data_IF_750092287218
#
_entry.id   IF_750092287218
#
_cell.length_a   1.000
_cell.length_b   1.000
_cell.length_c   1.000
_cell.angle_alpha   90.00
_cell.angle_beta   90.00
_cell.angle_gamma   90.00
#
_symmetry.space_group_name_H-M   'P 1'
#
loop_
_entity.id
_entity.type
_entity.pdbx_description
1 polymer ?
#
# COMPACT_ATOMS: atom_id res chain seq x y z
N UNK A 1 -16.00 -14.16 11.50
CA UNK A 1 -15.25 -13.51 11.09
C UNK A 1 -14.31 -13.60 10.06
N UNK A 2 -14.50 -14.11 8.90
CA UNK A 2 -13.59 -14.02 7.70
C UNK A 2 -13.16 -12.89 7.14
N UNK A 3 -11.79 -12.60 7.10
CA UNK A 3 -11.28 -11.38 6.62
C UNK A 3 -10.83 -10.35 6.67
N UNK A 4 -11.35 -9.66 7.90
CA UNK A 4 -10.72 -7.90 7.90
C UNK A 4 -9.82 -8.09 9.53
N UNK A 5 -8.80 -7.54 8.91
CA UNK A 5 -7.39 -7.65 10.04
C UNK A 5 -8.10 -7.13 11.50
N UNK A 6 -7.33 -7.36 12.60
CA UNK A 6 -7.59 -7.03 13.84
C UNK A 6 -6.93 -5.21 14.06
N UNK A 7 -7.25 -4.41 13.95
CA UNK A 7 -7.03 -2.92 13.78
C UNK A 7 -6.03 -2.96 15.33
N UNK A 8 -5.13 -2.43 15.04
CA UNK A 8 -4.56 -1.77 16.52
C UNK A 8 -5.08 -1.35 17.78
N UNK A 9 -6.03 -0.83 17.88
CA UNK A 9 -7.00 0.14 18.27
C UNK A 9 -7.44 -1.10 18.91
N UNK A 10 -7.99 -2.25 18.19
CA UNK A 10 -8.45 -3.73 18.87
C UNK A 10 -7.90 -4.54 19.96
N UNK A 11 -6.21 -4.36 19.37
CA UNK A 11 -5.30 -5.05 20.35
C UNK A 11 -5.46 -4.30 21.21
N UNK A 12 -5.01 -3.12 21.34
CA UNK A 12 -4.38 -2.37 22.50
C UNK A 12 -5.71 -2.16 23.76
N UNK A 13 -7.12 -2.27 22.79
CA UNK A 13 -8.24 -2.75 23.90
C UNK A 13 -7.94 -3.78 24.90
N UNK A 14 -7.96 -5.22 23.74
CA UNK A 14 -7.95 -6.36 24.46
C UNK A 14 -6.60 -6.45 25.93
N UNK A 15 -5.22 -6.01 25.03
CA UNK A 15 -3.82 -5.35 26.17
C UNK A 15 -4.52 -5.48 27.58
N UNK A 16 -5.75 -3.86 27.65
CA UNK A 16 -6.03 -3.49 28.62
C UNK A 16 -7.20 -4.44 29.49
N UNK A 17 -7.68 -4.75 28.75
CA UNK A 17 -8.70 -5.46 29.05
C UNK A 17 -8.63 -7.33 29.77
N UNK A 18 -7.44 -7.43 28.64
CA UNK A 18 -6.95 -9.19 29.57
C UNK A 18 -6.55 -8.80 30.84
N UNK A 19 -5.86 -8.04 31.68
CA UNK A 19 -5.44 -7.57 32.78
C UNK A 19 -6.38 -8.01 33.59
N UNK A 20 -7.55 -7.60 33.95
CA UNK A 20 -8.75 -7.41 34.55
C UNK A 20 -10.30 -8.75 34.15
N UNK A 21 -9.93 -9.02 32.54
CA UNK A 21 -11.12 -10.17 32.21
C UNK A 21 -10.32 -11.58 32.01
N UNK A 22 -10.89 -12.61 31.96
CA UNK A 22 -10.42 -13.54 30.99
C UNK A 22 -10.76 -13.41 29.58
N UNK A 23 -9.95 -14.50 29.03
CA UNK A 23 -9.26 -14.14 27.48
C UNK A 23 -10.23 -13.86 26.62
N UNK A 24 -11.23 -14.96 26.96
CA UNK A 24 -12.53 -15.01 26.22
C UNK A 24 -13.60 -13.65 26.39
N UNK A 25 -13.60 -13.14 27.34
CA UNK A 25 -14.26 -11.75 27.53
C UNK A 25 -13.95 -10.79 27.15
N UNK A 26 -12.33 -10.43 27.69
CA UNK A 26 -11.30 -9.31 26.45
C UNK A 26 -11.71 -9.56 25.37
N UNK A 27 -11.49 -10.85 24.78
CA UNK A 27 -11.76 -10.59 23.27
C UNK A 27 -12.66 -10.50 22.71
N UNK A 28 -13.96 -10.83 23.54
CA UNK A 28 -15.33 -10.26 22.71
C UNK A 28 -15.39 -8.76 22.94
N UNK A 29 -15.20 -8.58 24.11
CA UNK A 29 -15.63 -6.71 24.26
C UNK A 29 -14.59 -5.99 23.06
N UNK A 30 -13.24 -6.68 22.57
CA UNK A 30 -12.78 -6.37 21.70
C UNK A 30 -12.95 -6.27 20.50
N UNK A 31 -14.10 -6.99 20.11
CA UNK A 31 -14.73 -7.23 18.80
C UNK A 31 -14.14 -8.59 17.97
N UNK A 32 -13.62 -9.18 18.85
CA UNK A 32 -12.73 -10.58 17.21
C UNK A 32 -13.23 -11.92 18.19
N UNK A 33 -12.70 -12.90 17.99
CA UNK A 33 -12.93 -14.39 18.15
C UNK A 33 -11.98 -15.00 19.33
N UNK A 34 -12.20 -15.46 20.33
CA UNK A 34 -11.57 -16.08 21.71
C UNK A 34 -10.10 -16.71 20.79
N UNK A 35 -10.68 -18.01 19.30
CA UNK A 35 -9.04 -17.84 18.93
C UNK A 35 -7.53 -16.84 18.53
N UNK A 36 -8.58 -15.67 18.11
CA UNK A 36 -7.61 -14.72 17.82
C UNK A 36 -7.25 -13.94 18.86
N UNK A 37 -7.50 -14.12 20.14
CA UNK A 37 -7.49 -13.56 21.47
C UNK A 37 -6.38 -14.52 21.91
N UNK A 38 -6.36 -15.95 22.38
CA UNK A 38 -5.50 -16.70 22.35
C UNK A 38 -4.41 -16.53 21.46
N UNK A 39 -4.32 -16.21 20.30
CA UNK A 39 -3.30 -15.82 19.66
C UNK A 39 -2.44 -15.01 19.58
N UNK A 40 -3.14 -13.79 20.15
CA UNK A 40 -2.11 -12.44 20.52
C UNK A 40 -2.27 -12.70 22.24
N UNK A 41 -2.66 -13.06 23.07
CA UNK A 41 -1.94 -13.56 24.13
C UNK A 41 -0.66 -14.41 24.18
N UNK A 42 -0.43 -15.45 23.18
CA UNK A 42 0.58 -16.20 23.09
C UNK A 42 1.62 -15.40 22.53
N UNK A 43 1.25 -14.84 21.24
CA UNK A 43 2.41 -13.71 20.69
C UNK A 43 1.79 -12.09 20.50
N UNK A 44 2.08 -11.23 21.85
CA UNK A 44 1.73 -9.83 21.96
C UNK A 44 2.31 -9.29 20.42
N UNK A 45 3.15 -9.36 19.67
CA UNK A 45 3.42 -8.29 18.82
C UNK A 45 2.46 -7.06 18.37
N UNK A 46 3.00 -6.13 18.01
CA UNK A 46 1.87 -4.99 17.40
C UNK A 46 1.90 -5.12 15.79
N UNK A 47 1.25 -4.73 14.78
CA UNK A 47 1.29 -4.97 13.77
C UNK A 47 1.96 -4.19 12.87
N UNK A 48 3.27 -3.48 13.76
CA UNK A 48 4.12 -2.75 13.12
C UNK A 48 5.15 -4.18 11.89
N UNK A 49 5.33 -3.78 10.66
CA UNK A 49 6.24 -4.21 10.39
C UNK A 49 6.55 -5.59 9.29
N UNK A 50 4.77 -6.15 8.98
CA UNK A 50 4.11 -6.54 7.50
C UNK A 50 5.14 -5.51 6.85
N UNK A 51 6.30 -6.27 5.80
CA UNK A 51 7.06 -5.94 4.51
C UNK A 51 5.73 -5.65 3.30
N UNK A 52 5.79 -4.64 2.84
CA UNK A 52 4.86 -4.39 2.14
C UNK A 52 4.90 -5.27 1.11
N UNK A 53 3.56 -5.95 0.72
CA UNK A 53 3.61 -7.33 -0.09
C UNK A 53 3.86 -7.22 -1.73
N UNK A 54 5.27 -7.43 -1.75
CA UNK A 54 5.92 -6.79 -3.14
C UNK A 54 4.95 -7.12 -4.54
N UNK A 55 5.30 -6.68 -5.62
CA UNK A 55 4.43 -6.81 -6.66
C UNK A 55 4.85 -8.41 -7.25
N UNK A 56 3.45 -8.84 -7.12
CA UNK A 56 3.73 -10.55 -7.77
C UNK A 56 3.99 -10.44 -9.44
N UNK A 57 4.01 -9.47 -9.95
CA UNK A 57 3.98 -9.65 -11.33
C UNK A 57 4.76 -8.07 -12.06
N UNK A 58 5.57 -8.49 -13.38
CA UNK A 58 6.08 -7.84 -14.26
C UNK A 58 4.89 -6.25 -14.31
N UNK A 59 5.66 -4.94 -14.53
CA UNK A 59 5.06 -4.00 -14.76
C UNK A 59 4.64 -3.99 -16.13
N UNK A 60 3.82 -3.93 -16.63
CA UNK A 60 3.77 -4.73 -17.89
C UNK A 60 3.60 -3.35 -19.10
N UNK A 61 4.24 -2.41 -18.49
CA UNK A 61 4.58 -0.92 -19.43
C UNK A 61 5.62 -0.39 -18.76
N UNK A 62 6.28 -0.81 -17.98
CA UNK A 62 7.48 -0.60 -17.15
C UNK A 62 8.90 -0.42 -18.39
N UNK A 63 8.84 -1.23 -19.41
CA UNK A 63 10.20 -1.48 -20.66
C UNK A 63 9.67 -0.34 -21.68
N UNK A 64 8.37 0.06 -21.67
CA UNK A 64 7.80 0.51 -22.91
C UNK A 64 7.65 2.16 -22.38
N UNK A 65 8.10 2.31 -20.69
CA UNK A 65 7.95 4.01 -20.48
C UNK A 65 9.13 4.42 -20.82
N UNK A 66 10.74 3.51 -20.74
CA UNK A 66 11.35 4.36 -20.64
C UNK A 66 12.19 4.69 -22.18
N UNK A 67 11.46 3.86 -22.95
CA UNK A 67 12.28 3.48 -24.54
C UNK A 67 11.34 4.34 -25.52
N UNK A 68 9.77 4.99 -25.47
CA UNK A 68 8.62 5.72 -25.81
C UNK A 68 8.78 6.76 -25.10
N UNK A 69 8.39 7.35 -23.66
CA UNK A 69 7.68 8.69 -22.83
C UNK A 69 8.75 9.33 -22.76
N UNK A 70 10.06 8.45 -22.34
CA UNK A 70 11.39 9.22 -21.98
C UNK A 70 11.59 10.43 -23.00
N UNK A 71 12.10 9.58 -24.11
CA UNK A 71 12.51 10.68 -25.16
C UNK A 71 11.20 11.80 -25.83
N UNK A 72 10.20 11.64 -25.67
CA UNK A 72 8.83 12.68 -26.21
C UNK A 72 8.98 13.89 -24.72
N UNK A 73 9.04 13.29 -23.65
CA UNK A 73 9.26 14.37 -22.89
C UNK A 73 10.73 14.98 -23.06
N UNK A 74 11.86 14.53 -22.76
CA UNK A 74 13.09 15.14 -23.13
C UNK A 74 13.10 16.17 -24.77
N UNK A 75 12.11 15.68 -25.47
CA UNK A 75 12.09 16.75 -26.94
C UNK A 75 10.64 17.58 -26.91
N UNK A 76 10.32 17.38 -25.96
CA UNK A 76 8.90 18.30 -26.20
C UNK A 76 8.31 19.05 -24.17
N UNK A 77 8.85 19.82 -23.81
CA UNK A 77 9.09 20.59 -22.49
C UNK A 77 7.75 21.48 -22.15
N UNK A 78 6.85 20.96 -23.20
CA UNK A 78 5.37 21.98 -23.16
C UNK A 78 4.70 20.44 -23.00
N UNK A 79 4.60 19.53 -23.02
CA UNK A 79 3.46 18.50 -22.78
C UNK A 79 3.62 17.83 -21.78
N UNK A 80 2.00 17.93 -21.03
CA UNK A 80 1.41 18.22 -19.75
C UNK A 80 0.90 16.63 -19.28
N UNK A 81 1.29 15.91 -18.48
CA UNK A 81 0.99 15.06 -18.53
C UNK A 81 -0.70 14.48 -17.68
N UNK A 82 -1.37 14.61 -18.60
CA UNK A 82 -3.24 14.24 -18.53
C UNK A 82 -3.22 12.44 -17.98
N UNK A 83 -3.95 13.10 -16.77
CA UNK A 83 -4.67 11.22 -16.29
C UNK A 83 -5.96 11.27 -17.23
N UNK A 84 -6.07 10.08 -17.66
CA UNK A 84 -6.76 9.49 -18.52
C UNK A 84 -7.93 9.11 -17.48
N UNK A 85 -9.00 9.09 -17.81
CA UNK A 85 -10.17 8.48 -16.32
C UNK A 85 -10.57 7.35 -16.79
N UNK A 86 -10.87 6.83 -18.37
CA UNK A 86 -11.74 6.13 -19.06
C UNK A 86 -11.41 4.90 -19.01
N UNK A 87 -10.32 4.24 -18.57
CA UNK A 87 -9.81 2.54 -19.18
C UNK A 87 -10.52 1.75 -17.71
N UNK A 88 -11.71 1.36 -18.42
CA UNK A 88 -12.38 0.61 -17.15
C UNK A 88 -11.76 0.01 -16.25
N UNK A 89 -11.82 -0.25 -14.79
CA UNK A 89 -11.04 -0.78 -13.67
C UNK A 89 -10.58 -2.86 -14.23
N UNK A 90 -9.84 -2.63 -15.28
CA UNK A 90 -9.86 -4.13 -15.90
C UNK A 90 -8.62 -4.44 -14.48
N UNK A 91 -9.06 -5.45 -13.68
CA UNK A 91 -8.84 -5.84 -12.69
C UNK A 91 -6.96 -6.30 -12.90
N UNK A 92 -6.32 -6.49 -13.85
CA UNK A 92 -5.36 -7.04 -14.39
C UNK A 92 -4.19 -5.97 -14.06
N UNK A 93 -5.13 -4.74 -14.52
CA UNK A 93 -3.99 -3.73 -14.50
C UNK A 93 -3.90 -2.28 -13.33
N UNK A 94 -4.16 -3.34 -11.92
CA UNK A 94 -4.16 -2.24 -10.96
C UNK A 94 -3.58 -1.34 -9.85
N UNK A 95 -2.08 -1.81 -10.83
CA UNK A 95 -0.68 -1.77 -9.94
C UNK A 95 0.51 -0.99 -10.66
N UNK A 96 0.10 -0.58 -11.85
CA UNK A 96 0.67 0.57 -12.85
C UNK A 96 0.64 2.19 -12.97
N UNK A 97 -0.88 2.63 -11.54
CA UNK A 97 -1.26 3.96 -12.33
C UNK A 97 -0.85 5.10 -11.47
N UNK A 98 0.50 4.70 -10.46
CA UNK A 98 1.16 5.43 -9.38
C UNK A 98 2.78 6.08 -10.08
N UNK A 99 3.36 5.62 -10.87
CA UNK A 99 4.84 5.20 -11.08
C UNK A 99 5.22 6.52 -12.62
N UNK A 100 4.04 6.22 -13.50
CA UNK A 100 4.10 7.12 -14.62
C UNK A 100 4.12 8.95 -14.48
N UNK A 101 2.88 9.04 -13.78
CA UNK A 101 3.13 10.36 -13.01
C UNK A 101 4.08 11.14 -12.36
N UNK A 102 4.45 10.03 -11.50
CA UNK A 102 5.28 10.73 -10.49
C UNK A 102 7.10 10.42 -11.24
N UNK A 103 7.14 9.23 -12.13
CA UNK A 103 8.11 9.00 -12.54
C UNK A 103 8.58 10.65 -13.92
N UNK A 104 7.57 10.86 -14.18
CA UNK A 104 7.87 12.05 -15.26
C UNK A 104 8.02 13.46 -14.54
N UNK A 105 7.43 13.22 -12.87
CA UNK A 105 7.52 14.45 -12.19
C UNK A 105 9.05 14.52 -11.74
N UNK A 106 9.74 13.15 -11.08
CA UNK A 106 10.72 13.16 -11.34
C UNK A 106 11.97 13.56 -12.36
N UNK A 107 11.72 12.91 -13.33
CA UNK A 107 12.99 13.62 -14.63
C UNK A 107 12.90 14.67 -14.87
N UNK A 108 11.50 15.12 -14.61
CA UNK A 108 11.42 17.02 -15.36
C UNK A 108 12.27 17.50 -13.77
N UNK A 109 11.98 17.21 -12.81
CA UNK A 109 12.70 18.03 -11.53
C UNK A 109 14.74 17.67 -11.55
N UNK A 110 14.91 16.13 -12.05
CA UNK A 110 16.20 16.35 -12.35
C UNK A 110 16.64 17.37 -13.79
N UNK A 111 15.62 17.21 -14.66
CA UNK A 111 16.11 18.27 -15.85
C UNK A 111 16.31 19.70 -15.72
N UNK A 112 15.23 19.88 -14.61
CA UNK A 112 15.22 21.09 -14.51
C UNK A 112 16.34 21.86 -13.38
N UNK A 113 17.45 21.13 -12.35
CA UNK A 113 18.53 21.65 -11.76
C UNK A 113 19.99 21.64 -13.02
N UNK A 114 20.27 22.25 -13.64
CA UNK A 114 21.52 22.04 -13.92
C UNK A 114 22.63 21.84 -12.68
N UNK A 115 23.65 20.75 -12.70
CA UNK A 115 24.24 21.14 -11.73
C UNK A 115 25.32 21.95 -12.37
N UNK A 116 25.67 22.89 -11.31
CA UNK A 116 26.65 23.63 -11.67
C UNK A 116 27.96 23.87 -10.77
#
# INVERSE_FOLDING_TARGET
MPGRHITDRQKRLFMTRKKSDTIEVAAAKAGFSRASGYRLAADPRPSAGKKPRGRRRPAPLADIFDVVVLPILETSTGIRPVKESSVAKNKRFTGARNTSTARARIARATLSFPAN
#
